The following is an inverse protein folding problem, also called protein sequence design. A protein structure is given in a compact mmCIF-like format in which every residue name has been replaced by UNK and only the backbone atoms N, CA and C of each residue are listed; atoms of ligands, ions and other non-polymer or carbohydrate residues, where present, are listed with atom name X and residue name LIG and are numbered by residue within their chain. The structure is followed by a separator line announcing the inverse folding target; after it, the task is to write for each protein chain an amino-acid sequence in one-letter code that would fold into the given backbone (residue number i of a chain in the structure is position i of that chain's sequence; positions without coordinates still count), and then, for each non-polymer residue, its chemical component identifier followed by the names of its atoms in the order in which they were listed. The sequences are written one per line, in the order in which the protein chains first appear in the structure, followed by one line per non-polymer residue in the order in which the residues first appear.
data_IF_887951144261
#
_entry.id   IF_887951144261
#
_cell.length_a   1.000
_cell.length_b   1.000
_cell.length_c   1.000
_cell.angle_alpha   90.00
_cell.angle_beta   90.00
_cell.angle_gamma   90.00
#
_symmetry.space_group_name_H-M   'P 1'
#
loop_
_entity.id
_entity.type
_entity.pdbx_description
1 polymer ?
#
# COMPACT_ATOMS: atom_id res chain seq x y z
N UNK A 1 -5.00 -8.07 -9.44
CA UNK A 1 -4.84 -8.48 -7.80
C UNK A 1 -4.61 -7.28 -7.08
N UNK A 2 -4.54 -7.84 -5.58
CA UNK A 2 -4.27 -6.87 -4.00
C UNK A 2 -3.48 -7.70 -3.47
N UNK A 3 -2.19 -7.25 -3.37
CA UNK A 3 -1.07 -8.82 -2.30
C UNK A 3 -1.00 -7.46 -0.98
N UNK A 4 -1.11 -7.96 -0.19
CA UNK A 4 -0.48 -7.26 1.34
C UNK A 4 0.15 -7.89 1.99
N UNK A 5 1.08 -7.56 2.31
CA UNK A 5 2.60 -7.95 3.47
C UNK A 5 1.91 -8.08 4.51
N UNK A 6 2.38 -9.08 5.14
CA UNK A 6 1.67 -9.34 6.52
C UNK A 6 3.05 -9.12 7.99
N UNK A 7 4.16 -9.36 7.62
CA UNK A 7 5.42 -8.98 8.50
C UNK A 7 6.51 -7.98 7.43
N UNK A 8 7.17 -7.43 8.16
CA UNK A 8 8.57 -6.84 7.75
C UNK A 8 9.37 -7.07 6.88
N UNK A 9 9.70 -9.02 6.84
CA UNK A 9 10.49 -9.28 5.69
C UNK A 9 9.25 -9.43 4.33
N UNK A 10 8.23 -9.60 4.17
CA UNK A 10 7.11 -10.11 3.48
C UNK A 10 6.92 -8.18 2.83
N UNK A 11 6.52 -7.23 3.73
CA UNK A 11 6.73 -5.92 3.20
C UNK A 11 8.23 -5.51 2.51
N UNK A 12 8.91 -5.85 2.79
CA UNK A 12 10.52 -5.91 1.87
C UNK A 12 10.09 -6.76 0.45
N UNK A 13 9.81 -7.82 0.72
CA UNK A 13 9.57 -8.80 -0.32
C UNK A 13 9.08 -8.06 -1.52
N UNK A 14 7.50 -7.89 -0.72
CA UNK A 14 6.64 -7.39 -1.40
C UNK A 14 6.75 -6.28 -2.41
N UNK A 15 7.58 -5.09 -1.67
CA UNK A 15 7.46 -3.89 -2.57
C UNK A 15 9.21 -3.34 -3.08
N UNK A 16 10.76 -4.29 -3.22
CA UNK A 16 11.20 -4.64 -3.59
C UNK A 16 12.34 -5.67 -4.88
N UNK A 17 11.08 -6.91 -4.22
CA UNK A 17 11.33 -8.34 -5.15
C UNK A 17 11.19 -8.40 -6.13
N UNK A 18 11.39 -8.28 -8.04
CA UNK A 18 11.09 -8.76 -8.75
C UNK A 18 10.12 -9.49 -9.07
N UNK A 19 9.78 -10.39 -8.51
CA UNK A 19 9.13 -11.93 -8.76
C UNK A 19 7.87 -11.15 -8.20
N UNK A 20 7.65 -10.23 -7.18
CA UNK A 20 6.62 -9.97 -6.59
C UNK A 20 5.90 -8.95 -7.16
N UNK A 21 6.52 -7.87 -7.69
CA UNK A 21 6.13 -6.63 -8.14
C UNK A 21 6.74 -6.29 -9.91
N UNK A 22 6.10 -5.88 -10.51
CA UNK A 22 6.23 -4.69 -11.40
C UNK A 22 6.77 -3.48 -11.42
N UNK A 23 7.81 -2.69 -11.97
CA UNK A 23 7.75 -1.24 -12.00
C UNK A 23 6.78 -0.17 -12.30
N UNK A 24 6.02 -1.36 -13.27
CA UNK A 24 4.80 -0.08 -13.62
C UNK A 24 3.41 -0.84 -12.55
N UNK A 25 3.62 -1.46 -11.83
CA UNK A 25 2.33 -2.06 -10.28
C UNK A 25 2.60 -0.81 -9.42
N UNK A 26 0.74 -0.57 -8.82
CA UNK A 26 1.13 0.56 -7.95
C UNK A 26 1.29 -0.14 -6.25
N UNK A 27 1.65 0.55 -5.63
CA UNK A 27 2.57 0.81 -4.14
C UNK A 27 1.05 1.45 -3.17
N UNK A 28 1.01 1.22 -2.39
CA UNK A 28 0.09 1.58 -1.25
C UNK A 28 1.08 1.57 0.04
N UNK A 29 0.94 2.87 1.30
CA UNK A 29 1.09 2.31 2.60
C UNK A 29 0.24 3.25 3.11
N UNK A 30 0.28 2.84 4.48
CA UNK A 30 -0.51 4.03 5.75
C UNK A 30 0.64 5.30 5.60
N UNK A 31 0.58 6.56 5.69
CA UNK A 31 1.64 7.49 5.71
C UNK A 31 1.32 8.03 7.05
N UNK A 32 3.05 8.05 7.57
CA UNK A 32 2.95 8.45 9.10
C UNK A 32 3.10 7.58 10.06
N UNK A 33 2.92 6.08 9.58
CA UNK A 33 2.82 5.18 10.65
C UNK A 33 3.50 4.16 10.36
N UNK A 34 3.70 3.11 10.88
CA UNK A 34 3.74 1.74 11.12
C UNK A 34 2.88 0.88 9.95
N UNK A 35 3.16 0.03 9.18
CA UNK A 35 2.13 -1.05 8.53
C UNK A 35 2.10 -1.73 7.06
N UNK A 36 0.82 -2.09 7.19
CA UNK A 36 1.94 -3.35 5.74
C UNK A 36 2.16 -2.51 4.75
N UNK A 37 2.67 -2.94 3.66
CA UNK A 37 2.69 -2.74 2.21
C UNK A 37 1.64 -3.45 1.62
N UNK A 38 0.71 -2.48 0.52
CA UNK A 38 -0.05 -3.37 -0.08
C UNK A 38 0.57 -2.55 -2.19
N UNK A 39 0.33 -4.21 -2.85
CA UNK A 39 0.44 -3.71 -3.85
C UNK A 39 -0.57 -4.21 -5.22
N UNK A 40 -0.91 -3.28 -5.98
CA UNK A 40 -1.99 -3.50 -7.27
C UNK A 40 -1.20 -3.99 -8.20
N UNK A 41 -1.28 -5.62 -8.26
CA UNK A 41 -0.91 -5.83 -9.60
C UNK A 41 -1.60 -5.45 -10.98
N UNK A 42 -1.57 -4.19 -11.58
CA UNK A 42 -2.09 -3.63 -12.53
C UNK A 42 -0.83 -2.38 -13.30
N UNK A 43 -1.02 -2.89 -14.37
CA UNK A 43 -0.23 -1.64 -15.62
C UNK A 43 -1.08 -0.34 -16.07
N UNK A 44 -2.06 -0.85 -16.41
CA UNK A 44 -2.69 0.74 -16.25
C UNK A 44 -2.57 1.94 -15.85
N UNK A 45 -2.85 2.90 -16.79
CA UNK A 45 -2.60 4.83 -16.17
C UNK A 45 -3.83 5.01 -14.84
N UNK A 46 -4.33 4.72 -14.99
CA UNK A 46 -5.58 4.49 -14.63
C UNK A 46 -6.20 3.54 -13.64
N UNK A 47 -6.09 3.66 -12.36
CA UNK A 47 -6.81 2.74 -11.63
C UNK A 47 -8.07 2.68 -11.47
N UNK A 48 -9.22 1.97 -11.18
CA UNK A 48 -10.61 2.29 -10.71
C UNK A 48 -10.04 2.73 -9.28
N UNK A 49 -11.11 3.55 -8.94
CA UNK A 49 -11.34 4.47 -7.79
C UNK A 49 -11.72 3.32 -6.54
N UNK A 50 -12.74 2.43 -7.20
CA UNK A 50 -12.70 1.28 -6.26
C UNK A 50 -12.22 0.84 -5.74
N UNK A 51 -11.24 0.16 -7.01
CA UNK A 51 -9.74 -1.04 -6.33
C UNK A 51 -8.94 0.23 -5.82
N UNK A 52 -8.93 1.34 -5.56
CA UNK A 52 -8.13 2.12 -4.84
C UNK A 52 -7.99 2.59 -3.44
N UNK A 53 -9.45 2.83 -3.40
CA UNK A 53 -10.12 2.57 -2.40
C UNK A 53 -10.01 1.22 -1.33
N UNK A 54 -10.60 0.23 -1.83
CA UNK A 54 -10.41 -0.73 -1.50
C UNK A 54 -8.88 -1.33 -0.79
N UNK A 55 -7.94 -1.08 -1.73
CA UNK A 55 -6.03 -1.23 -1.42
C UNK A 55 -5.76 -0.57 0.02
N UNK A 56 -6.47 0.71 -0.43
CA UNK A 56 -6.26 1.78 0.64
C UNK A 56 -6.95 1.53 2.08
N UNK A 57 -7.88 0.72 1.87
CA UNK A 57 -8.96 0.41 2.92
C UNK A 57 -7.77 -0.85 3.51
N UNK A 58 -7.36 -1.37 2.92
CA UNK A 58 -6.62 -2.71 3.43
C UNK A 58 -5.32 -1.86 4.10
N UNK A 59 -4.20 -1.09 3.64
CA UNK A 59 -3.07 -0.84 3.82
C UNK A 59 -3.53 0.24 5.43
N UNK A 60 -4.90 0.73 5.44
CA UNK A 60 -4.97 1.69 6.35
C UNK A 60 -5.14 0.79 7.66
N UNK A 61 -5.92 -0.30 7.34
CA UNK A 61 -6.66 -1.44 8.75
C UNK A 61 -5.35 -2.27 8.56
N UNK A 62 -4.92 -2.41 8.17
CA UNK A 62 -3.40 -3.29 8.25
C UNK A 62 -2.10 -2.34 9.13
N UNK A 63 -2.74 -0.93 9.67
CA UNK A 63 -1.61 -0.19 10.16
C UNK A 63 -1.62 0.27 11.27
N UNK A 64 -0.53 0.82 11.84
CA UNK A 64 -0.73 1.17 13.66
C UNK A 64 -1.18 2.87 13.30
N UNK A 65 -1.54 3.04 12.19
CA UNK A 65 -2.25 4.84 12.30
C UNK A 65 -3.71 4.90 13.53
N UNK A 66 -3.67 5.61 14.06
CA UNK A 66 -4.71 6.22 14.91
C UNK A 66 -5.75 7.55 14.57
N UNK A 67 -7.05 6.80 14.60
CA UNK A 67 -7.45 8.12 14.22
C UNK A 67 -9.17 7.62 13.03
N UNK A 68 -9.91 8.64 13.00
CA UNK A 68 -11.05 8.10 11.70
C UNK A 68 -10.26 8.10 10.71
N UNK A 69 -10.03 9.22 10.07
CA UNK A 69 -9.13 9.48 8.91
C UNK A 69 -7.87 9.04 9.06
N UNK A 70 -7.05 8.07 7.85
CA UNK A 70 -6.02 8.05 7.31
C UNK A 70 -5.58 8.18 6.03
N UNK A 71 -4.51 8.69 6.09
CA UNK A 71 -3.49 8.99 4.38
C UNK A 71 -2.72 7.85 4.04
N UNK A 72 -3.10 7.46 3.01
CA UNK A 72 -2.22 6.36 2.30
C UNK A 72 -1.72 6.70 0.93
N UNK A 73 -0.22 6.53 1.17
CA UNK A 73 0.10 6.74 -0.04
C UNK A 73 0.11 6.10 -1.21
N UNK A 74 0.12 6.36 -2.57
CA UNK A 74 0.15 5.78 -3.66
C UNK A 74 0.91 6.39 -4.50
N UNK A 75 2.06 5.50 -5.30
CA UNK A 75 3.06 5.74 -6.13
C UNK A 75 3.25 4.57 -6.92
N UNK A 76 3.71 4.20 -8.06
CA UNK A 76 4.28 3.43 -8.76
C UNK A 76 5.35 2.92 -8.10
N UNK A 77 5.43 1.60 -8.26
CA UNK A 77 6.55 0.70 -7.15
C UNK A 77 7.79 0.93 -8.19
N UNK A 78 8.20 1.06 -9.63
CA UNK A 78 9.38 1.50 -9.86
C UNK A 78 9.76 2.50 -8.91
N UNK A 79 8.89 3.10 -8.27
CA UNK A 79 9.38 5.08 -7.14
C UNK A 79 10.00 4.22 -5.53
N UNK A 80 9.55 3.23 -5.58
CA UNK A 80 9.70 2.62 -4.29
C UNK A 80 10.83 1.61 -4.41
N UNK A 81 11.89 2.11 -3.68
CA UNK A 81 13.30 1.32 -3.19
C UNK A 81 13.45 1.30 -1.80
N UNK A 82 14.57 0.37 -1.29
CA UNK A 82 14.83 0.33 -0.23
C UNK A 82 16.05 0.77 0.20
N UNK A 83 17.03 2.16 0.82
CA UNK A 83 17.97 2.57 1.18
C UNK A 83 19.02 1.50 1.81
N UNK A 84 20.11 1.50 1.06
CA UNK A 84 21.06 0.65 1.47
C UNK A 84 21.56 0.18 3.07
N UNK A 85 21.30 -0.94 3.39
CA UNK A 85 21.69 -1.34 4.72
C UNK A 85 20.11 -0.85 5.64
N UNK A 86 18.91 -0.54 5.19
CA UNK A 86 17.80 -0.09 6.02
C UNK A 86 17.36 -1.46 6.22
N UNK A 87 16.47 -1.79 7.67
CA UNK A 87 15.93 -2.72 8.16
C UNK A 87 14.89 -3.15 7.04
N UNK A 88 14.29 -4.40 7.30
CA UNK A 88 13.47 -4.99 6.32
C UNK A 88 11.94 -4.04 6.53
N UNK A 89 11.46 -3.89 5.56
CA UNK A 89 10.33 -3.14 5.47
C UNK A 89 10.71 -1.93 5.14
N UNK A 90 11.35 -1.25 5.86
CA UNK A 90 11.89 -0.02 5.50
C UNK A 90 12.07 0.32 3.90
N UNK A 91 11.53 1.65 3.40
CA UNK A 91 11.14 1.80 1.77
C UNK A 91 11.36 3.42 1.89
N UNK A 92 12.12 3.83 0.93
CA UNK A 92 12.02 5.04 0.45
C UNK A 92 11.12 5.63 -0.77
N UNK A 93 10.26 6.42 -0.64
CA UNK A 93 9.93 6.81 -1.80
C UNK A 93 10.35 7.95 -2.71
N UNK A 94 10.60 7.64 -3.77
CA UNK A 94 11.77 9.19 -4.68
C UNK A 94 10.70 9.51 -5.87
N UNK A 95 9.64 9.02 -6.53
CA UNK A 95 8.74 9.35 -7.40
C UNK A 95 7.73 10.41 -7.02
N UNK A 96 6.50 10.34 -7.85
CA UNK A 96 5.38 10.80 -7.61
C UNK A 96 4.27 10.10 -6.73
N UNK A 97 4.22 10.69 -5.39
CA UNK A 97 3.38 10.20 -4.81
C UNK A 97 1.80 10.83 -4.54
N UNK A 98 0.75 10.18 -4.66
CA UNK A 98 -0.60 11.30 -4.25
C UNK A 98 -0.66 10.54 -3.20
N UNK A 99 -1.54 11.03 -2.20
CA UNK A 99 -2.25 11.16 -1.19
C UNK A 99 -3.57 10.22 -1.22
N UNK A 100 -3.96 9.26 -1.05
CA UNK A 100 -5.39 8.82 -1.20
C UNK A 100 -5.84 8.89 0.61
N UNK A 101 -7.27 9.72 0.76
CA UNK A 101 -7.66 10.03 2.05
C UNK A 101 -8.54 8.72 2.53
N UNK A 102 -8.89 7.92 3.78
CA UNK A 102 -9.36 6.62 4.05
C UNK A 102 -10.36 7.03 5.12
N UNK A 103 -11.74 7.36 5.15
CA UNK A 103 -11.99 7.11 6.50
C UNK A 103 -12.46 6.05 7.19
N UNK A 104 -12.52 5.73 7.97
CA UNK A 104 -12.61 4.06 9.18
C UNK A 104 -13.70 3.64 8.61
N UNK A 105 -14.77 4.58 9.06
CA UNK A 105 -16.47 3.97 8.97
C UNK A 105 -17.13 3.66 7.81
N UNK A 106 -16.05 4.55 6.60
CA UNK A 106 -16.59 3.81 5.53
C UNK A 106 -15.88 2.50 4.74
N UNK A 107 -14.77 2.51 5.40
CA UNK A 107 -14.16 1.85 5.21
C UNK A 107 -14.16 0.27 6.00
N UNK A 108 -14.86 0.83 6.67
CA UNK A 108 -15.49 -0.89 7.57
C UNK A 108 -16.32 -1.84 7.05
N UNK A 109 -17.29 -0.78 6.08
CA UNK A 109 -18.22 -1.54 5.40
C UNK A 109 -17.63 -1.84 3.60
N UNK A 110 -16.15 -1.42 3.97
CA UNK A 110 -15.36 -2.31 2.30
C UNK A 110 -14.80 -3.40 2.99
N UNK A 111 -14.67 -3.15 4.15
CA UNK A 111 -13.76 -4.55 4.15
C UNK A 111 -14.43 -5.84 4.60
N UNK A 112 -15.33 -5.88 5.21
CA UNK A 112 -16.40 -6.84 5.56
C UNK A 112 -16.80 -7.26 3.66
N UNK A 113 -17.18 -6.80 2.93
CA UNK A 113 -17.38 -7.16 1.62
C UNK A 113 -16.01 -8.19 0.87
N UNK A 114 -14.66 -7.43 1.70
CA UNK A 114 -13.38 -8.04 1.08
C UNK A 114 -13.10 -9.74 1.79
N UNK A 115 -13.88 -9.78 3.12
CA UNK A 115 -13.56 -10.41 3.96
C UNK A 115 -14.84 -11.83 3.38
N UNK A 116 -15.54 -11.62 2.79
CA UNK A 116 -16.53 -12.64 2.74
C UNK A 116 -16.14 -13.35 1.38
#
# INVERSE_FOLDING_TARGET
EIRVGKKAEDNDDLSCSPEHRDGADWWMHASGCPGSHVVIRCHDQDLNEEVIQDAAALAARQSKCNGSIIKVSLTRCRDVSKPPGAKAGLVQLTGNVRTVTVNMSEAALRLERLDS
#
